data_IF_022813964183
#
_entry.id   IF_022813964183
#
_cell.length_a   1.000
_cell.length_b   1.000
_cell.length_c   1.000
_cell.angle_alpha   90.00
_cell.angle_beta   90.00
_cell.angle_gamma   90.00
#
_symmetry.space_group_name_H-M   'P 1'
#
loop_
_entity.id
_entity.type
_entity.pdbx_description
1 polymer ?
#
# COMPACT_ATOMS: atom_id res chain seq x y z
N UNK A 1 -4.36 -6.58 -1.47
CA UNK A 1 -4.39 -7.81 -2.25
C UNK A 1 -3.37 -7.95 -0.45
N UNK A 2 -3.98 -9.59 -0.21
CA UNK A 2 -2.61 -10.19 1.18
C UNK A 2 -1.92 -10.80 0.61
N UNK A 3 -0.69 -11.38 1.16
CA UNK A 3 0.65 -12.19 0.91
C UNK A 3 1.32 -12.35 1.94
N UNK A 4 1.57 -13.86 2.30
CA UNK A 4 2.34 -14.58 3.24
C UNK A 4 4.24 -13.95 2.56
N UNK A 5 5.10 -13.51 3.43
CA UNK A 5 6.07 -13.40 3.32
C UNK A 5 7.36 -13.99 4.74
N UNK A 6 7.74 -14.43 4.49
CA UNK A 6 9.08 -15.45 5.23
C UNK A 6 10.04 -14.63 4.66
N UNK A 7 10.40 -13.34 5.87
CA UNK A 7 11.90 -12.72 6.12
C UNK A 7 12.60 -13.71 6.21
N UNK A 8 14.01 -13.28 5.62
CA UNK A 8 15.67 -14.26 5.90
C UNK A 8 15.73 -14.45 7.51
N UNK A 9 15.38 -13.61 8.44
CA UNK A 9 15.88 -13.85 9.38
C UNK A 9 14.39 -13.77 10.23
N UNK A 10 13.00 -13.45 9.74
CA UNK A 10 12.17 -13.65 11.10
C UNK A 10 11.01 -15.07 11.41
N UNK A 11 9.62 -14.34 11.36
CA UNK A 11 8.85 -15.44 11.89
C UNK A 11 7.73 -14.94 10.12
N UNK A 12 7.00 -15.81 9.95
CA UNK A 12 6.12 -15.08 8.73
C UNK A 12 4.97 -14.09 8.91
N UNK A 13 5.48 -13.20 7.96
CA UNK A 13 4.70 -11.84 7.94
C UNK A 13 3.84 -11.29 7.00
N UNK A 14 2.21 -11.41 7.77
CA UNK A 14 1.23 -11.21 6.19
C UNK A 14 1.34 -9.84 5.79
N UNK A 15 1.82 -9.46 4.35
CA UNK A 15 1.74 -7.82 3.94
C UNK A 15 0.53 -7.76 3.32
N UNK A 16 0.02 -6.83 3.66
CA UNK A 16 -1.34 -6.22 3.04
C UNK A 16 -0.87 -4.83 2.10
N UNK A 17 -0.96 -5.25 0.86
CA UNK A 17 -1.09 -3.82 -0.28
C UNK A 17 -2.13 -3.74 -0.65
N UNK A 18 -2.40 -2.05 -1.01
CA UNK A 18 -3.33 -1.68 -1.53
C UNK A 18 -2.69 -0.83 -2.63
N UNK A 19 -3.71 -0.96 -3.91
CA UNK A 19 -3.52 -0.57 -4.58
C UNK A 19 -3.92 1.28 -5.27
N UNK A 20 -3.00 2.17 -5.09
CA UNK A 20 -3.96 3.24 -5.39
C UNK A 20 -4.18 3.67 -6.65
N UNK A 21 -4.94 4.57 -7.06
CA UNK A 21 -5.19 5.35 -8.57
C UNK A 21 -4.32 6.18 -8.69
N UNK A 22 -3.49 6.13 -10.24
CA UNK A 22 -2.10 7.32 -9.76
C UNK A 22 -2.59 8.23 -10.62
N UNK A 23 -3.90 9.00 -10.59
CA UNK A 23 -4.49 9.54 -11.44
C UNK A 23 -5.51 10.97 -10.55
N UNK A 24 -4.70 12.01 -11.16
CA UNK A 24 -5.32 13.14 -9.84
C UNK A 24 -6.93 13.44 -9.63
N UNK A 25 -7.31 12.89 -10.42
CA UNK A 25 -8.97 12.52 -10.59
C UNK A 25 -9.18 11.81 -9.53
N UNK A 26 -8.34 11.26 -9.12
CA UNK A 26 -9.27 10.19 -7.83
C UNK A 26 -8.17 10.54 -6.32
N UNK A 27 -7.90 11.89 -6.17
CA UNK A 27 -7.22 11.99 -4.80
C UNK A 27 -7.87 11.79 -3.04
N UNK A 28 -9.64 11.16 -3.48
CA UNK A 28 -9.91 10.83 -2.69
C UNK A 28 -9.97 9.86 -1.76
N UNK A 29 -9.42 8.28 -3.38
CA UNK A 29 -9.85 7.47 -3.03
C UNK A 29 -7.99 7.22 -2.87
N UNK A 30 -6.89 7.37 -2.66
CA UNK A 30 -5.19 7.22 -2.57
C UNK A 30 -5.06 8.20 -1.35
N UNK A 31 -6.30 9.44 -0.75
CA UNK A 31 -5.73 9.65 0.37
C UNK A 31 -6.52 8.99 1.55
N UNK A 32 -7.72 7.83 1.41
CA UNK A 32 -8.47 7.07 2.05
C UNK A 32 -7.30 5.71 2.31
N UNK A 33 -6.98 5.53 0.89
CA UNK A 33 -5.89 4.09 1.15
C UNK A 33 -4.56 4.55 1.76
N UNK A 34 -4.01 5.76 1.37
CA UNK A 34 -2.92 6.16 2.21
C UNK A 34 -3.13 6.22 3.84
N UNK A 35 -4.42 6.34 3.97
CA UNK A 35 -4.71 6.26 5.72
C UNK A 35 -4.91 5.03 6.53
N UNK A 36 -5.28 4.15 4.99
CA UNK A 36 -5.42 2.66 5.71
C UNK A 36 -4.02 1.87 5.58
N UNK A 37 -2.92 2.98 5.38
CA UNK A 37 -1.25 2.07 5.52
C UNK A 37 -0.21 2.50 6.41
N UNK A 38 0.13 1.57 7.19
CA UNK A 38 1.55 2.47 7.90
C UNK A 38 2.67 3.01 7.08
N UNK A 39 2.89 2.01 5.78
CA UNK A 39 4.33 2.89 4.50
C UNK A 39 3.39 3.14 3.81
N UNK A 40 4.03 3.54 2.21
CA UNK A 40 4.21 3.78 1.45
C UNK A 40 4.96 2.89 0.11
N UNK A 41 4.79 2.75 -0.86
CA UNK A 41 5.96 2.27 -1.83
C UNK A 41 5.92 3.71 -2.93
N UNK A 42 7.13 4.16 -3.21
CA UNK A 42 7.37 4.77 -4.46
C UNK A 42 8.56 4.04 -5.20
N UNK A 43 7.59 3.72 -6.41
CA UNK A 43 8.12 3.11 -7.23
C UNK A 43 8.37 4.11 -8.36
N UNK A 44 9.60 4.31 -9.01
CA UNK A 44 9.93 5.26 -10.19
C UNK A 44 10.36 4.14 -11.37
N UNK A 45 10.05 5.07 -12.61
CA UNK A 45 11.06 3.87 -13.66
C UNK A 45 12.61 4.57 -13.27
N UNK A 46 13.61 3.75 -13.85
CA UNK A 46 14.48 4.55 -13.51
C UNK A 46 15.52 4.91 -14.75
N UNK A 47 14.66 4.43 -16.12
CA UNK A 47 15.01 5.21 -17.51
C UNK A 47 13.77 6.59 -17.63
N UNK A 48 12.60 6.70 -17.29
CA UNK A 48 12.34 7.86 -17.72
C UNK A 48 12.28 8.72 -16.64
N UNK A 49 12.80 8.65 -15.05
CA UNK A 49 12.39 9.67 -14.21
C UNK A 49 11.15 9.80 -13.84
N UNK A 50 11.24 10.70 -13.43
CA UNK A 50 10.15 11.84 -12.92
C UNK A 50 9.20 12.49 -13.50
N UNK A 51 7.63 11.73 -13.64
CA UNK A 51 6.86 12.29 -14.04
C UNK A 51 5.92 12.82 -13.41
N UNK A 52 5.11 13.84 -13.84
CA UNK A 52 4.34 14.43 -13.78
C UNK A 52 3.21 13.72 -12.49
N UNK A 53 2.58 12.70 -12.70
CA UNK A 53 1.62 11.98 -12.27
C UNK A 53 2.45 11.28 -10.72
N UNK A 54 4.18 10.80 -10.79
CA UNK A 54 5.08 10.91 -9.38
C UNK A 54 4.59 12.22 -9.10
N UNK A 55 4.47 13.04 -9.34
CA UNK A 55 4.98 14.69 -8.18
C UNK A 55 3.54 14.79 -7.44
N UNK A 56 2.52 14.89 -8.73
CA UNK A 56 0.90 14.41 -8.20
C UNK A 56 1.22 13.67 -6.35
N UNK A 57 1.40 12.24 -6.50
CA UNK A 57 1.55 11.07 -5.47
C UNK A 57 2.44 12.26 -4.14
N UNK A 58 3.72 12.21 -4.81
CA UNK A 58 5.03 13.13 -4.09
C UNK A 58 3.87 14.34 -3.43
N UNK A 59 2.78 14.97 -4.10
CA UNK A 59 2.99 16.13 -3.27
C UNK A 59 1.07 15.97 -2.23
N UNK A 60 0.94 14.75 -2.43
CA UNK A 60 -0.21 14.03 -1.24
C UNK A 60 0.53 14.04 0.10
N UNK A 61 -0.11 14.97 1.08
CA UNK A 61 0.02 15.11 2.28
C UNK A 61 0.96 13.94 3.17
N UNK A 62 2.32 13.90 3.10
CA UNK A 62 3.31 12.98 3.94
C UNK A 62 2.83 12.70 4.91
N UNK A 63 2.21 13.50 5.94
CA UNK A 63 1.48 13.40 7.24
C UNK A 63 0.87 12.48 7.14
N UNK A 64 0.14 11.75 6.23
CA UNK A 64 -0.50 10.06 6.76
C UNK A 64 0.26 9.02 6.81
N UNK A 65 1.73 9.21 6.26
CA UNK A 65 2.17 8.30 6.33
C UNK A 65 3.41 8.37 7.05
N UNK A 66 4.02 6.83 8.07
CA UNK A 66 4.63 7.24 8.78
C UNK A 66 6.39 7.01 8.03
N UNK A 67 6.34 6.15 7.14
CA UNK A 67 7.39 5.72 6.40
C UNK A 67 6.82 5.60 4.63
N UNK A 68 8.32 6.39 4.08
CA UNK A 68 7.79 6.33 2.90
C UNK A 68 9.38 5.42 2.04
N UNK A 69 9.21 3.99 1.27
CA UNK A 69 10.08 3.30 0.89
C UNK A 69 10.25 3.30 -0.45
N UNK A 70 11.54 4.26 -1.34
CA UNK A 70 11.75 4.36 -2.50
C UNK A 70 12.19 3.37 -3.30
N UNK A 71 11.95 3.05 -4.53
CA UNK A 71 12.17 1.76 -5.56
C UNK A 71 12.40 2.11 -6.63
N UNK A 72 13.61 2.24 -7.34
CA UNK A 72 14.05 2.44 -8.55
C UNK A 72 13.66 1.31 -9.54
N UNK A 73 12.47 1.66 -10.10
CA UNK A 73 12.30 -0.29 -10.88
C UNK A 73 12.83 0.39 -12.35
N UNK A 74 13.28 -1.09 -13.35
CA UNK A 74 13.19 -1.16 -14.39
C UNK A 74 14.95 -1.05 -14.78
N UNK A 75 15.62 -1.13 -13.68
CA UNK A 75 17.04 -1.26 -14.18
C UNK A 75 17.81 -2.19 -14.82
N UNK A 76 16.72 -2.83 -16.02
CA UNK A 76 17.63 -3.95 -16.81
C UNK A 76 17.07 -2.98 -18.09
N UNK A 77 16.60 -2.29 -18.10
CA UNK A 77 16.95 -1.58 -19.74
C UNK A 77 17.97 -0.16 -19.94
N UNK A 78 18.84 -0.80 -20.96
CA UNK A 78 19.86 0.19 -21.42
C UNK A 78 19.99 1.32 -21.54
N UNK A 79 18.72 2.20 -20.85
CA UNK A 79 18.46 3.54 -20.82
C UNK A 79 18.26 4.16 -19.31
N UNK A 80 18.25 2.86 -18.42
CA UNK A 80 18.24 2.91 -16.58
C UNK A 80 19.30 4.07 -16.25
N UNK A 81 18.78 4.47 -15.48
CA UNK A 81 20.01 5.77 -14.84
C UNK A 81 19.60 6.38 -13.76
N UNK A 82 19.58 5.20 -12.34
CA UNK A 82 19.19 4.89 -11.34
C UNK A 82 19.92 6.48 -10.36
N UNK A 83 21.11 6.90 -10.85
CA UNK A 83 21.52 7.94 -10.18
C UNK A 83 21.34 9.18 -10.64
N UNK A 84 21.02 9.07 -11.68
CA UNK A 84 19.92 10.39 -12.46
C UNK A 84 18.69 10.83 -11.84
N UNK A 85 18.00 9.64 -11.88
CA UNK A 85 16.40 9.82 -11.39
C UNK A 85 16.65 9.85 -9.57
N UNK A 86 17.62 9.46 -8.75
CA UNK A 86 17.69 9.84 -7.20
C UNK A 86 17.46 11.77 -7.62
N UNK A 87 17.94 12.10 -8.26
CA UNK A 87 19.20 13.49 -8.19
C UNK A 87 17.73 14.06 -9.00
N UNK A 88 16.79 13.66 -9.79
CA UNK A 88 16.24 14.88 -10.48
C UNK A 88 14.98 14.31 -8.82
N UNK A 89 14.72 13.42 -8.15
CA UNK A 89 14.17 13.33 -6.59
C UNK A 89 14.56 14.33 -6.18
N UNK A 90 15.85 14.13 -5.22
CA UNK A 90 16.04 15.12 -4.91
C UNK A 90 15.93 16.64 -4.82
N UNK A 91 15.77 16.81 -6.33
CA UNK A 91 16.03 18.35 -6.49
C UNK A 91 13.97 18.64 -6.96
N UNK A 92 13.39 18.01 -7.12
CA UNK A 92 12.48 18.14 -7.75
C UNK A 92 11.23 18.12 -6.22
N UNK A 93 11.42 16.96 -5.53
CA UNK A 93 10.59 16.49 -4.69
C UNK A 93 11.23 17.01 -3.63
N UNK A 94 12.32 17.03 -2.94
CA UNK A 94 13.31 17.57 -2.09
C UNK A 94 13.34 16.18 -0.84
N UNK A 95 13.42 15.18 -1.38
CA UNK A 95 13.64 13.74 -0.10
C UNK A 95 15.26 12.88 -0.76
N UNK A 96 15.69 12.46 0.10
CA UNK A 96 16.95 11.59 -0.11
C UNK A 96 15.87 10.60 -0.69
N UNK A 97 16.98 10.44 -1.80
CA UNK A 97 16.47 9.24 -2.55
C UNK A 97 18.15 8.37 -2.71
N UNK A 98 18.92 8.29 -2.24
CA UNK A 98 20.27 7.92 -2.48
C UNK A 98 20.09 6.33 -2.27
N UNK A 99 19.24 6.07 -0.75
CA UNK A 99 19.42 4.68 -0.20
C UNK A 99 18.06 4.12 -0.92
N UNK A 100 17.32 4.31 -2.31
CA UNK A 100 16.51 3.93 -2.82
C UNK A 100 17.12 2.22 -3.84
N UNK A 101 16.10 1.20 -2.94
CA UNK A 101 16.34 0.33 -3.59
C UNK A 101 16.30 -0.09 -4.96
N UNK A 102 17.42 -0.10 -5.80
CA UNK A 102 17.09 -0.51 -7.40
C UNK A 102 16.61 -2.08 -7.91
N UNK A 103 15.53 -2.43 -8.65
CA UNK A 103 15.20 -3.56 -8.57
C UNK A 103 14.33 -3.32 -10.34
N UNK A 104 14.14 -4.95 -11.06
CA UNK A 104 13.43 -5.35 -12.08
C UNK A 104 12.20 -6.09 -12.29
N UNK A 105 11.48 -5.55 -11.87
CA UNK A 105 10.06 -6.37 -12.01
C UNK A 105 10.20 -7.39 -13.04
N UNK A 106 10.40 -7.03 -14.28
CA UNK A 106 10.74 -7.79 -15.17
C UNK A 106 11.89 -9.12 -15.01
N UNK A 107 12.97 -8.72 -14.55
CA UNK A 107 13.77 -10.02 -14.51
C UNK A 107 13.86 -10.50 -12.72
N UNK A 108 12.85 -10.31 -11.66
CA UNK A 108 13.32 -10.40 -10.69
C UNK A 108 14.18 -9.41 -9.68
N UNK A 109 15.34 -8.81 -9.84
CA UNK A 109 16.34 -8.77 -9.30
C UNK A 109 16.11 -7.71 -8.56
N UNK A 110 16.40 -7.69 -7.14
CA UNK A 110 16.37 -7.04 -6.29
C UNK A 110 14.86 -6.76 -5.53
N UNK A 111 13.81 -7.48 -6.21
CA UNK A 111 12.44 -7.75 -5.48
C UNK A 111 12.57 -8.09 -4.08
N UNK A 112 13.62 -9.37 -3.83
CA UNK A 112 13.66 -9.86 -2.43
C UNK A 112 14.08 -8.81 -1.55
N UNK A 113 15.25 -7.76 -2.15
CA UNK A 113 15.49 -6.79 -1.21
C UNK A 113 14.48 -5.86 -1.05
N UNK A 114 13.27 -5.47 -1.91
CA UNK A 114 12.37 -4.45 -1.82
C UNK A 114 11.69 -5.64 -0.56
N UNK A 115 10.82 -6.80 -0.95
CA UNK A 115 10.71 -6.68 0.78
C UNK A 115 10.97 -7.34 2.06
N UNK A 116 12.54 -7.33 2.25
CA UNK A 116 13.09 -7.27 3.44
C UNK A 116 13.42 -5.65 3.45
N UNK A 117 13.78 -4.48 2.75
CA UNK A 117 12.96 -3.46 3.08
C UNK A 117 12.21 -2.92 3.40
N UNK A 118 10.79 -3.47 2.96
CA UNK A 118 9.26 -3.33 3.83
C UNK A 118 9.08 -3.88 4.97
N UNK A 119 9.63 -4.92 5.17
CA UNK A 119 9.60 -5.33 6.59
C UNK A 119 10.33 -4.50 7.46
N UNK A 120 11.90 -4.33 7.11
CA UNK A 120 12.50 -3.43 8.44
C UNK A 120 12.28 -2.43 8.30
N UNK A 121 11.61 -1.41 7.42
CA UNK A 121 11.38 0.09 7.92
C UNK A 121 10.00 0.23 7.97
N UNK A 122 8.51 -0.44 7.70
CA UNK A 122 7.38 -0.22 7.81
C UNK A 122 6.94 -0.79 9.05
N UNK A 123 6.87 -0.14 10.46
CA UNK A 123 6.04 -0.16 11.44
C UNK A 123 5.19 -1.55 11.28
N UNK A 124 4.68 -2.18 12.13
CA UNK A 124 3.60 -3.12 12.34
C UNK A 124 2.27 -2.22 12.82
N UNK A 125 1.00 -2.66 12.45
CA UNK A 125 -0.18 -1.81 12.21
C UNK A 125 -0.21 -1.95 14.03
N UNK A 126 -0.64 -0.80 14.64
CA UNK A 126 -0.74 -0.74 15.99
C UNK A 126 -2.39 -1.06 15.72
N UNK A 127 -3.13 -1.38 17.20
CA UNK A 127 -4.54 -1.24 17.66
C UNK A 127 -4.21 -2.83 18.47
N UNK A 128 -5.73 -2.36 19.74
CA UNK A 128 -6.12 -3.53 19.99
C UNK A 128 -7.07 -4.37 20.00
N UNK A 129 -6.91 -5.55 19.84
CA UNK A 129 -8.04 -6.67 19.23
C UNK A 129 -8.70 -6.96 20.44
N UNK A 130 -8.90 -6.53 21.16
CA UNK A 130 -10.01 -6.89 22.58
C UNK A 130 -11.11 -5.35 22.95
N UNK A 131 -10.27 -4.58 22.35
CA UNK A 131 -11.38 -3.24 22.29
C UNK A 131 -12.53 -3.21 21.10
N UNK A 132 -13.12 -1.86 20.98
CA UNK A 132 -14.24 -1.79 20.16
C UNK A 132 -13.66 -1.64 19.08
N UNK A 133 -15.32 -2.45 17.92
CA UNK A 133 -14.37 -2.71 16.68
C UNK A 133 -14.25 -1.36 15.96
N UNK A 134 -13.27 -0.99 15.25
CA UNK A 134 -13.01 0.48 14.23
C UNK A 134 -12.29 -0.30 13.06
N UNK A 135 -12.92 -0.23 12.03
CA UNK A 135 -12.48 -0.55 10.87
C UNK A 135 -12.76 1.00 9.48
N UNK A 136 -11.82 1.08 8.61
CA UNK A 136 -11.75 2.36 8.06
C UNK A 136 -12.32 1.54 6.59
N UNK A 137 -13.12 2.07 5.89
CA UNK A 137 -13.77 1.75 4.76
C UNK A 137 -12.51 2.33 3.98
N UNK A 138 -12.04 1.50 2.84
CA UNK A 138 -10.78 2.12 1.71
C UNK A 138 -11.65 2.22 0.53
N UNK A 139 -12.44 1.76 0.04
CA UNK A 139 -13.14 1.32 -0.97
C UNK A 139 -14.55 0.42 -1.31
N UNK A 140 -15.22 0.97 -1.83
CA UNK A 140 -16.82 0.04 -2.12
C UNK A 140 -16.64 -0.04 -3.33
N UNK A 141 -17.28 -1.43 -3.38
CA UNK A 141 -18.20 -1.78 -5.23
C UNK A 141 -19.46 -2.75 -5.37
N UNK A 142 -20.01 -2.69 -6.44
CA UNK A 142 -20.69 -3.61 -6.72
C UNK A 142 -20.22 -5.02 -6.99
N UNK A 143 -20.49 -6.01 -6.64
CA UNK A 143 -20.63 -7.48 -6.91
C UNK A 143 -22.03 -8.26 -7.33
N UNK A 144 -22.37 -8.37 -8.33
CA UNK A 144 -23.57 -8.65 -9.39
C UNK A 144 -24.05 -10.28 -8.26
N UNK A 145 -23.49 -11.04 -7.50
CA UNK A 145 -23.80 -11.84 -6.36
C UNK A 145 -24.15 -11.73 -5.09
N UNK A 146 -22.68 -10.83 -4.60
CA UNK A 146 -22.33 -10.24 -3.56
C UNK A 146 -23.57 -9.00 -2.71
N UNK A 147 -23.66 -8.21 -4.18
CA UNK A 147 -24.21 -6.73 -3.66
C UNK A 147 -22.74 -5.64 -3.30
N UNK A 148 -23.22 -5.25 -2.30
CA UNK A 148 -21.99 -3.97 -2.27
C UNK A 148 -21.27 -4.81 -1.51
N UNK A 149 -20.00 -4.60 -2.23
CA UNK A 149 -18.46 -5.59 -1.10
C UNK A 149 -17.58 -4.47 -0.75
N UNK A 150 -17.33 -4.61 1.05
CA UNK A 150 -16.80 -2.73 0.71
C UNK A 150 -15.31 -3.75 1.42
N UNK A 151 -13.87 -2.84 1.12
CA UNK A 151 -12.72 -3.52 1.07
C UNK A 151 -12.50 -2.60 2.44
N UNK A 152 -12.10 -3.07 3.65
CA UNK A 152 -11.95 -2.38 5.04
C UNK A 152 -10.17 -2.46 5.52
N UNK A 153 -10.11 -2.10 6.48
CA UNK A 153 -8.43 -2.23 7.46
C UNK A 153 -9.49 -1.95 8.52
N UNK A 154 -8.83 -2.85 9.46
CA UNK A 154 -9.36 -3.28 10.73
C UNK A 154 -8.19 -2.29 11.77
N UNK A 155 -8.54 -1.04 12.31
CA UNK A 155 -7.43 -0.18 13.14
C UNK A 155 -7.68 -0.84 14.52
N UNK A 156 -8.73 -1.46 15.20
CA UNK A 156 -8.87 -2.06 16.47
C UNK A 156 -10.39 -2.67 16.49
N UNK A 157 -10.10 -3.74 17.85
CA UNK A 157 -10.99 -4.70 17.60
C UNK A 157 -11.23 -5.72 16.96
N UNK A 158 -12.18 -6.70 17.28
CA UNK A 158 -11.45 -7.89 15.92
C UNK A 158 -13.41 -8.07 15.17
N UNK A 159 -13.38 -8.48 14.02
CA UNK A 159 -14.08 -8.63 13.00
C UNK A 159 -14.41 -10.08 12.79
N UNK A 160 -15.92 -10.76 13.35
CA UNK A 160 -16.06 -12.22 13.04
C UNK A 160 -17.26 -12.21 12.08
N UNK A 161 -17.61 -13.37 11.48
CA UNK A 161 -18.58 -14.17 10.81
C UNK A 161 -19.97 -13.76 11.54
N UNK A 162 -20.54 -12.68 11.22
CA UNK A 162 -22.23 -12.98 12.01
C UNK A 162 -22.37 -12.00 12.29
N UNK A 163 -21.09 -11.17 12.97
CA UNK A 163 -20.85 -9.75 13.59
C UNK A 163 -22.43 -8.45 13.22
N UNK A 164 -22.36 -8.16 14.15
CA UNK A 164 -23.66 -6.97 13.82
C UNK A 164 -22.90 -5.69 13.74
N UNK A 165 -22.49 -4.92 12.70
CA UNK A 165 -21.64 -4.08 12.02
C UNK A 165 -22.29 -2.48 12.06
N UNK A 166 -21.84 -1.45 12.49
CA UNK A 166 -22.78 -0.24 12.37
C UNK A 166 -22.08 0.69 11.37
N UNK A 167 -22.72 1.20 10.39
CA UNK A 167 -21.78 2.46 9.24
C UNK A 167 -21.72 3.31 10.23
N UNK A 168 -20.92 4.17 10.71
CA UNK A 168 -21.03 5.27 11.41
C UNK A 168 -21.58 6.36 10.82
N UNK A 169 -21.19 6.77 9.48
CA UNK A 169 -21.48 7.82 8.42
C UNK A 169 -23.73 7.80 8.30
N UNK A 170 -23.99 6.71 8.44
CA UNK A 170 -25.46 6.27 7.80
C UNK A 170 -26.17 6.06 9.45
N UNK A 171 -25.73 5.70 10.09
CA UNK A 171 -26.57 4.92 11.50
C UNK A 171 -26.57 3.22 11.28
N UNK A 172 -26.79 2.84 10.08
CA UNK A 172 -27.00 1.77 9.67
C UNK A 172 -26.91 0.61 10.18
N UNK A 173 -27.39 -0.35 10.50
CA UNK A 173 -26.53 -1.70 10.87
C UNK A 173 -26.87 -2.89 10.18
N UNK A 174 -25.84 -3.70 9.66
CA UNK A 174 -25.81 -4.39 8.93
C UNK A 174 -24.99 -5.85 9.31
N UNK A 175 -25.20 -7.20 8.77
CA UNK A 175 -24.45 -8.15 9.29
C UNK A 175 -23.21 -8.40 8.94
N UNK A 176 -22.26 -9.00 9.32
CA UNK A 176 -21.60 -9.33 8.64
C UNK A 176 -21.41 -10.91 7.73
N UNK A 177 -21.74 -11.25 6.82
CA UNK A 177 -22.63 -12.29 6.35
C UNK A 177 -21.11 -12.91 5.85
N UNK A 178 -20.58 -12.17 4.69
CA UNK A 178 -18.77 -12.70 4.19
C UNK A 178 -18.36 -12.08 4.55
N UNK A 179 -17.00 -12.39 5.16
CA UNK A 179 -15.54 -11.83 5.13
C UNK A 179 -14.49 -12.53 4.82
N UNK A 180 -13.51 -12.16 4.26
CA UNK A 180 -12.35 -12.66 3.45
C UNK A 180 -11.33 -11.59 3.25
N UNK A 181 -10.04 -12.08 2.46
CA UNK A 181 -8.75 -11.56 2.38
C UNK A 181 -8.76 -11.97 0.59
N UNK A 182 -7.79 -10.25 0.32
CA UNK A 182 -7.39 -10.60 -1.42
C UNK A 182 -6.50 -11.45 -1.54
N UNK A 183 -6.41 -12.79 -1.73
CA UNK A 183 -5.34 -13.32 -1.82
C UNK A 183 -5.40 -13.53 -3.56
N UNK A 184 -4.29 -13.11 -4.23
CA UNK A 184 -3.96 -13.75 -5.72
C UNK A 184 -4.31 -15.32 -5.76
N UNK A 185 -4.83 -15.84 -6.52
CA UNK A 185 -5.01 -17.44 -6.83
C UNK A 185 -3.59 -17.75 -7.32
N UNK A 186 -3.39 -18.77 -6.26
CA UNK A 186 -1.84 -19.15 -6.99
C UNK A 186 -2.55 -20.56 -7.66
N UNK A 187 -2.50 -20.44 -9.21
CA UNK A 187 -2.45 -20.96 -10.03
C UNK A 187 -1.66 -22.26 -10.16
#
# INVERSE_FOLDING_TARGET
>A
MTLDYKASDGEPIQLNFIDTPGHVDFSYEVSRSLAACEGALLVVDAGQGVEAQTLANCYTPWKWISKWCQYWNKIDLPAADPERVAEEIEDIVGIDATDAVRCSAKTGVGVQDVLERLVRDIPPPEGDPEGPLQALIIDSWFDNYLGVVSLIRIKNGTLRKGDKVKVMSTGQTYNADRLGIFTPETG
#
